data_IF_346320414911
#
_entry.id   IF_346320414911
#
_cell.length_a   1.000
_cell.length_b   1.000
_cell.length_c   1.000
_cell.angle_alpha   90.00
_cell.angle_beta   90.00
_cell.angle_gamma   90.00
#
_symmetry.space_group_name_H-M   'P 1'
#
loop_
_entity.id
_entity.type
_entity.pdbx_description
1 polymer ?
#
# COMPACT_ATOMS: atom_id res chain seq x y z
N UNK A 1 10.03 0.21 -5.08
CA UNK A 1 8.46 0.03 -4.99
C UNK A 1 7.80 0.73 -3.38
N UNK A 2 6.63 1.26 -3.83
CA UNK A 2 6.36 2.22 -2.44
C UNK A 2 4.08 1.62 -2.45
N UNK A 3 3.72 2.24 -1.59
CA UNK A 3 1.94 2.51 -1.39
C UNK A 3 1.96 3.71 -1.86
N UNK A 4 1.07 4.11 -3.12
CA UNK A 4 0.87 5.12 -2.88
C UNK A 4 -0.63 5.35 -2.29
N UNK A 5 -0.77 6.39 -2.08
CA UNK A 5 -2.22 6.47 -0.90
C UNK A 5 -2.86 7.87 -2.07
N UNK A 6 -4.23 7.79 -2.09
CA UNK A 6 -4.90 8.38 -2.97
C UNK A 6 -5.69 9.37 -1.85
N UNK A 7 -6.31 10.20 -1.37
CA UNK A 7 -7.29 10.52 -0.44
C UNK A 7 -8.77 10.53 -1.19
N UNK A 8 -9.98 9.44 -0.73
CA UNK A 8 -11.26 9.60 -1.22
C UNK A 8 -11.91 10.87 -0.71
N UNK A 9 -11.86 11.97 -1.61
CA UNK A 9 -12.60 13.44 -1.40
C UNK A 9 -14.31 13.43 -1.54
N UNK A 10 -14.45 12.34 -2.16
CA UNK A 10 -15.82 12.39 -2.66
C UNK A 10 -16.83 11.67 -1.64
N UNK A 11 -16.23 10.31 -1.70
CA UNK A 11 -16.88 9.71 -1.10
C UNK A 11 -16.80 8.75 0.45
N UNK A 12 -17.17 7.47 0.82
CA UNK A 12 -16.76 7.58 1.94
C UNK A 12 -15.77 8.03 2.88
N UNK A 13 -16.20 8.48 3.99
CA UNK A 13 -15.35 8.91 4.86
C UNK A 13 -14.27 8.16 5.85
N UNK A 14 -13.16 8.97 5.89
CA UNK A 14 -12.11 7.86 6.37
C UNK A 14 -11.96 7.00 5.58
N UNK A 15 -12.10 7.09 3.84
CA UNK A 15 -11.49 5.82 2.97
C UNK A 15 -10.22 6.66 2.22
N UNK A 16 -9.39 5.80 1.55
CA UNK A 16 -8.35 5.97 0.49
C UNK A 16 -8.39 4.54 -0.99
N UNK A 17 -7.97 5.20 -1.92
CA UNK A 17 -7.47 4.34 -2.93
C UNK A 17 -6.15 4.45 -2.53
N UNK A 18 -5.71 2.88 -2.94
CA UNK A 18 -4.24 2.34 -2.79
C UNK A 18 -3.65 1.59 -4.06
N UNK A 19 -2.04 2.34 -4.04
CA UNK A 19 -1.75 1.61 -5.73
C UNK A 19 -0.65 0.93 -4.99
N UNK A 20 -0.20 -0.31 -5.52
CA UNK A 20 1.54 -0.52 -5.58
C UNK A 20 2.40 -0.11 -6.78
N UNK A 21 2.78 0.45 -6.17
CA UNK A 21 4.02 1.31 -7.03
C UNK A 21 5.23 1.18 -7.65
N UNK A 22 5.53 0.93 -8.41
CA UNK A 22 7.30 0.52 -9.01
C UNK A 22 7.84 2.17 -9.23
N UNK A 23 8.90 2.41 -8.83
CA UNK A 23 9.67 3.06 -9.46
C UNK A 23 10.97 2.83 -10.27
N UNK A 24 11.33 3.17 -11.61
CA UNK A 24 12.08 2.53 -12.38
C UNK A 24 12.97 3.80 -13.02
N UNK A 25 14.17 3.58 -13.93
CA UNK A 25 14.45 4.90 -14.50
C UNK A 25 14.24 4.21 -15.79
N UNK A 26 14.12 5.55 -16.99
CA UNK A 26 13.96 5.20 -18.14
C UNK A 26 14.88 6.37 -19.33
N UNK A 27 15.68 6.05 -19.91
CA UNK A 27 16.62 6.83 -20.42
C UNK A 27 17.39 8.53 -19.38
N UNK A 28 17.51 8.04 -18.12
CA UNK A 28 18.14 8.76 -16.88
C UNK A 28 16.80 9.71 -16.57
N UNK A 29 15.57 9.64 -17.38
CA UNK A 29 14.82 10.04 -16.19
C UNK A 29 13.77 8.93 -15.13
N UNK A 30 13.30 9.64 -14.03
CA UNK A 30 12.73 8.26 -13.25
C UNK A 30 10.90 8.32 -13.63
N UNK A 31 10.45 7.67 -13.63
CA UNK A 31 9.52 7.27 -13.67
C UNK A 31 8.48 6.34 -13.59
N UNK A 32 7.16 6.12 -12.98
CA UNK A 32 6.69 5.22 -11.76
C UNK A 32 5.80 4.77 -12.87
N UNK A 33 5.35 2.93 -12.86
CA UNK A 33 4.13 2.44 -13.12
C UNK A 33 3.76 1.50 -11.81
N UNK A 34 2.13 2.00 -12.18
CA UNK A 34 1.41 0.85 -11.21
C UNK A 34 1.32 -1.00 -11.61
N UNK A 35 2.13 -1.34 -10.40
CA UNK A 35 1.94 -3.04 -10.29
C UNK A 35 0.63 -3.13 -9.75
N UNK A 36 0.04 -3.10 -8.83
CA UNK A 36 -0.83 -3.40 -8.57
C UNK A 36 -2.02 -2.01 -8.11
N UNK A 37 -3.36 -2.42 -8.04
CA UNK A 37 -4.30 -1.42 -7.54
C UNK A 37 -5.42 -2.62 -6.72
N UNK A 38 -5.35 -1.64 -5.12
CA UNK A 38 -6.00 -2.48 -4.59
C UNK A 38 -7.33 -2.08 -4.32
N UNK A 39 -7.90 -0.61 -4.86
CA UNK A 39 -9.50 -0.45 -4.29
C UNK A 39 -9.28 0.61 -3.45
N UNK A 40 -10.46 0.66 -2.92
CA UNK A 40 -11.20 1.40 -1.93
C UNK A 40 -10.67 0.63 -0.63
N UNK A 41 -9.54 1.37 0.22
CA UNK A 41 -9.98 0.93 1.77
C UNK A 41 -9.63 1.53 2.85
N UNK A 42 -9.79 1.10 4.09
CA UNK A 42 -10.24 2.24 4.96
C UNK A 42 -8.49 2.40 5.45
N UNK A 43 -8.56 3.89 6.47
CA UNK A 43 -7.01 4.04 6.47
C UNK A 43 -6.24 3.71 7.37
N UNK A 44 -7.06 2.91 8.22
CA UNK A 44 -5.96 2.07 9.40
C UNK A 44 -5.84 1.09 8.78
N UNK A 45 -5.95 0.52 7.41
CA UNK A 45 -5.34 -0.17 6.98
C UNK A 45 -4.19 -0.26 6.22
N UNK A 46 -4.39 1.16 6.16
CA UNK A 46 -3.01 1.83 4.82
C UNK A 46 -1.63 1.09 5.81
N UNK A 47 -1.30 1.28 6.53
CA UNK A 47 0.04 0.70 7.94
C UNK A 47 0.29 -0.43 7.45
N UNK A 48 -0.59 -1.64 7.47
CA UNK A 48 -0.46 -2.83 7.15
C UNK A 48 -0.04 -3.03 5.94
N UNK A 49 -0.43 -2.76 4.83
CA UNK A 49 -0.41 -2.55 3.17
C UNK A 49 1.27 -1.87 3.14
N UNK A 50 1.38 -0.80 3.95
CA UNK A 50 2.55 -0.21 3.76
C UNK A 50 3.96 -1.43 4.35
N UNK A 51 3.65 -2.06 5.84
CA UNK A 51 4.19 -2.90 6.17
C UNK A 51 4.69 -4.20 5.19
N UNK A 52 3.30 -4.76 4.56
CA UNK A 52 3.44 -5.76 3.54
C UNK A 52 4.57 -5.30 2.47
N UNK A 53 4.86 -4.62 2.23
CA UNK A 53 5.52 -4.03 1.08
C UNK A 53 6.74 -3.47 1.34
N UNK A 54 7.23 -2.98 2.73
CA UNK A 54 8.32 -2.32 3.11
C UNK A 54 9.72 -3.30 2.59
N UNK A 55 10.66 -2.67 2.72
CA UNK A 55 12.22 -3.45 2.74
C UNK A 55 12.19 -4.25 3.65
N UNK A 56 12.06 -4.26 4.73
CA UNK A 56 12.44 -5.03 5.94
C UNK A 56 10.69 -4.87 6.19
N UNK A 57 10.14 -6.17 5.42
CA UNK A 57 8.73 -7.17 5.92
C UNK A 57 8.98 -7.13 7.41
N UNK A 58 7.91 -7.29 8.35
CA UNK A 58 7.62 -7.69 9.24
C UNK A 58 7.32 -8.73 9.30
N UNK A 59 7.31 -9.64 10.45
CA UNK A 59 6.88 -11.13 10.32
C UNK A 59 5.84 -10.89 10.79
N UNK A 60 4.82 -12.01 10.58
CA UNK A 60 3.64 -12.27 10.63
C UNK A 60 3.52 -12.76 11.95
N UNK A 61 2.62 -12.61 13.18
CA UNK A 61 2.39 -12.98 14.30
C UNK A 61 1.02 -13.05 14.67
N UNK A 62 0.86 -14.07 15.04
CA UNK A 62 -0.57 -14.77 15.32
C UNK A 62 -0.51 -14.78 17.00
N UNK A 63 -1.69 -13.99 16.98
CA UNK A 63 -2.11 -15.22 18.99
C UNK A 63 -2.67 -16.40 18.77
N UNK A 64 -1.51 -17.34 19.31
CA UNK A 64 -1.44 -18.55 18.90
C UNK A 64 -3.27 -19.28 19.52
N UNK A 65 -4.57 -19.59 19.20
CA UNK A 65 -5.56 -20.17 19.51
C UNK A 65 -5.25 -21.01 20.72
N UNK A 66 -4.26 -21.06 21.74
CA UNK A 66 -4.08 -22.13 22.64
C UNK A 66 -5.53 -22.59 23.12
N UNK A 67 -6.10 -23.69 22.24
CA UNK A 67 -6.54 -24.67 22.55
C UNK A 67 -7.51 -25.44 23.94
#
# INVERSE_FOLDING_TARGET
MFIKVVPNTKGAKDTCFCYLVESYRENGKIKHRTLKNFGLLENDQVPYLKAMYAKKKPRLVYDDEET
#
